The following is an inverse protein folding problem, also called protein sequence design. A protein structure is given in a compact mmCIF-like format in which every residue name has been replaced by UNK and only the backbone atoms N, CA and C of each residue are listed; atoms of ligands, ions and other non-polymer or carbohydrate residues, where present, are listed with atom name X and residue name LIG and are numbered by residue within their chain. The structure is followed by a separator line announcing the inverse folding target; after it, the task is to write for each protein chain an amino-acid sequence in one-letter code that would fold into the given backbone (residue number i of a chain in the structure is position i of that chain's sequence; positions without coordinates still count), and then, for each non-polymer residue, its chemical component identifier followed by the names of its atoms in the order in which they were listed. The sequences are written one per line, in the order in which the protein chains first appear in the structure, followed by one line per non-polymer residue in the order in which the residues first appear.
data_IF_174987372480
#
_entry.id   IF_174987372480
#
_cell.length_a   1.000
_cell.length_b   1.000
_cell.length_c   1.000
_cell.angle_alpha   90.00
_cell.angle_beta   90.00
_cell.angle_gamma   90.00
#
_symmetry.space_group_name_H-M   'P 1'
#
loop_
_entity.id
_entity.type
_entity.pdbx_description
1 polymer ?
#
# COMPACT_ATOMS: atom_id res chain seq x y z
N UNK A 1 12.72 1.77 3.98
CA UNK A 1 12.57 0.65 4.46
C UNK A 1 11.60 -0.08 3.50
N UNK A 2 12.42 -1.15 2.50
CA UNK A 2 12.00 -1.63 1.00
C UNK A 2 11.54 -2.87 1.52
N UNK A 3 10.41 -3.18 1.77
CA UNK A 3 9.45 -4.68 2.03
C UNK A 3 9.53 -5.65 1.35
N UNK A 4 9.85 -6.82 1.03
CA UNK A 4 10.37 -7.97 0.68
C UNK A 4 9.35 -8.73 -0.18
N UNK A 5 8.45 -8.88 0.95
CA UNK A 5 7.05 -8.75 0.38
C UNK A 5 6.11 -7.81 -0.44
N UNK A 6 4.90 -8.04 -1.41
CA UNK A 6 4.67 -7.11 -2.33
C UNK A 6 3.09 -6.51 -1.14
N UNK A 7 3.71 -7.04 0.41
CA UNK A 7 1.86 -7.07 1.37
C UNK A 7 2.41 -5.56 1.57
N UNK A 8 2.34 -4.86 0.86
CA UNK A 8 2.74 -2.92 1.73
C UNK A 8 1.41 -2.07 0.52
N UNK A 9 0.74 -2.44 0.18
CA UNK A 9 -0.30 -2.27 -1.22
C UNK A 9 -1.67 -2.04 -0.72
N UNK A 10 -1.51 -2.97 0.26
CA UNK A 10 -3.52 -3.34 0.18
C UNK A 10 -4.11 -2.09 1.07
N UNK A 11 -5.20 -1.88 1.16
CA UNK A 11 -6.02 -0.84 2.08
C UNK A 11 -5.80 -1.12 3.46
N UNK A 12 -6.30 -2.43 3.62
CA UNK A 12 -6.35 -2.89 4.70
C UNK A 12 -5.11 -2.83 5.89
N UNK A 13 -3.77 -2.76 4.97
CA UNK A 13 -2.41 -3.12 5.38
C UNK A 13 -1.80 -1.42 6.46
N UNK A 14 -2.36 -0.95 5.00
CA UNK A 14 -2.21 0.59 5.18
C UNK A 14 -3.05 1.37 6.48
N UNK A 15 -4.24 1.11 6.40
CA UNK A 15 -4.86 1.10 7.50
C UNK A 15 -4.80 0.61 9.21
N UNK A 16 -4.62 -0.87 8.52
CA UNK A 16 -3.95 -1.19 10.07
C UNK A 16 -3.01 -0.05 10.57
N UNK A 17 -1.70 0.18 9.96
CA UNK A 17 -0.86 1.31 10.06
C UNK A 17 -1.46 2.76 10.52
N UNK A 18 -2.33 3.06 9.77
CA UNK A 18 -2.45 4.29 9.97
C UNK A 18 -3.34 4.28 12.05
N UNK A 19 -3.92 3.32 11.60
CA UNK A 19 -4.48 2.77 13.53
C UNK A 19 -3.49 3.23 14.27
N UNK A 20 -2.39 2.20 14.27
CA UNK A 20 -1.05 2.32 15.14
C UNK A 20 -0.63 3.75 15.09
N UNK A 21 -0.64 4.46 14.13
CA UNK A 21 0.01 5.76 14.13
C UNK A 21 -0.79 6.74 15.23
N UNK A 22 -2.17 6.35 14.62
CA UNK A 22 -3.42 7.06 15.78
C UNK A 22 -3.19 6.43 17.17
N UNK A 23 -3.24 5.59 17.46
CA UNK A 23 -3.23 5.14 19.21
C UNK A 23 -1.96 5.49 19.20
N UNK A 24 -0.59 6.25 18.87
CA UNK A 24 0.77 6.65 19.40
C UNK A 24 0.30 7.98 19.36
N UNK A 25 -0.60 8.79 19.04
CA UNK A 25 -0.72 9.68 19.30
C UNK A 25 -1.29 10.21 20.49
N UNK A 26 -2.07 9.02 21.11
CA UNK A 26 -3.20 9.45 22.13
C UNK A 26 -2.13 9.13 23.30
N UNK A 27 -1.20 8.17 23.03
CA UNK A 27 -0.21 8.23 23.76
C UNK A 27 1.04 9.21 24.76
N UNK A 28 1.38 9.61 23.04
CA UNK A 28 1.91 11.43 23.13
C UNK A 28 1.45 12.11 23.69
N UNK A 29 0.52 12.11 23.46
CA UNK A 29 -0.48 13.05 23.91
C UNK A 29 -1.00 13.29 25.69
N UNK A 30 -1.02 12.54 26.05
CA UNK A 30 -0.97 11.82 27.56
C UNK A 30 0.49 11.89 28.14
N UNK A 31 1.69 12.37 27.19
CA UNK A 31 3.19 12.23 27.81
C UNK A 31 3.97 11.72 27.36
N UNK A 32 3.08 10.29 27.21
CA UNK A 32 4.32 8.93 27.03
C UNK A 32 5.94 9.89 25.94
N UNK A 33 6.90 8.62 26.73
CA UNK A 33 7.91 8.84 25.95
C UNK A 33 8.02 8.07 24.90
N UNK A 34 9.31 8.67 23.80
CA UNK A 34 9.11 7.83 22.57
C UNK A 34 9.84 6.65 22.66
N UNK A 35 10.27 6.14 24.09
CA UNK A 35 11.07 4.88 24.20
C UNK A 35 9.57 3.72 24.94
N UNK A 36 8.55 4.67 25.21
CA UNK A 36 7.16 4.22 25.51
C UNK A 36 6.46 3.76 24.25
N UNK A 37 5.98 4.38 24.00
CA UNK A 37 5.31 4.52 22.57
C UNK A 37 6.29 3.02 20.94
N UNK A 38 7.83 3.45 21.47
CA UNK A 38 8.09 2.34 20.44
C UNK A 38 8.37 0.90 21.01
N UNK A 39 8.01 0.97 22.34
CA UNK A 39 7.84 -0.36 23.17
C UNK A 39 6.54 -1.15 22.66
N UNK A 40 5.28 -0.09 23.19
CA UNK A 40 3.94 -0.67 22.95
C UNK A 40 3.37 -0.75 21.28
N UNK A 41 4.10 -0.39 20.46
CA UNK A 41 3.95 -0.42 19.15
C UNK A 41 4.56 -1.10 18.32
N UNK A 42 5.86 -1.59 19.03
CA UNK A 42 6.73 -2.92 18.44
C UNK A 42 7.34 -1.70 17.54
N UNK A 43 8.02 -0.38 17.59
CA UNK A 43 8.20 0.08 15.73
C UNK A 43 9.80 0.72 16.43
N UNK A 44 10.56 1.37 15.80
CA UNK A 44 12.07 1.89 16.08
C UNK A 44 11.41 3.58 16.85
N UNK A 45 12.41 3.74 18.04
CA UNK A 45 12.78 4.83 18.34
C UNK A 45 12.80 5.89 17.59
N UNK A 46 13.23 5.92 16.30
CA UNK A 46 12.82 6.96 15.37
C UNK A 46 11.96 6.99 14.59
N UNK A 47 10.98 6.22 14.45
CA UNK A 47 9.34 6.15 13.80
C UNK A 47 8.96 6.82 15.13
N UNK A 48 9.27 6.25 16.09
CA UNK A 48 8.30 7.21 17.23
C UNK A 48 8.26 8.59 17.45
N UNK A 49 10.20 8.99 17.13
CA UNK A 49 10.07 10.33 17.46
C UNK A 49 9.59 11.18 16.43
N UNK A 50 9.72 10.66 15.09
CA UNK A 50 8.98 11.28 13.68
C UNK A 50 7.21 11.62 13.76
N UNK A 51 6.45 10.56 14.55
CA UNK A 51 5.40 10.86 14.79
C UNK A 51 5.41 11.96 15.77
N UNK A 52 5.55 12.00 16.99
CA UNK A 52 6.00 13.31 17.86
C UNK A 52 6.15 14.24 17.59
N UNK A 53 7.01 14.11 16.19
CA UNK A 53 7.55 15.94 15.40
C UNK A 53 6.14 16.15 13.91
N UNK A 54 5.70 14.89 13.70
CA UNK A 54 4.54 15.25 12.79
C UNK A 54 2.92 15.89 13.76
N UNK A 55 2.73 15.29 14.54
CA UNK A 55 1.85 15.47 15.60
C UNK A 55 2.36 16.90 15.91
N UNK A 56 3.29 17.44 16.39
CA UNK A 56 3.52 18.72 17.27
C UNK A 56 3.11 19.66 15.76
N UNK A 57 3.86 19.19 14.78
CA UNK A 57 3.90 20.50 13.18
C UNK A 57 2.43 20.12 13.27
N UNK A 58 1.41 19.18 12.84
CA UNK A 58 0.26 19.19 12.27
C UNK A 58 -1.21 18.38 12.40
N UNK A 59 -0.27 18.38 13.61
CA UNK A 59 -1.71 17.40 14.74
C UNK A 59 -2.08 15.68 14.29
N UNK A 60 -3.02 15.36 14.52
CA UNK A 60 -3.40 13.72 14.58
C UNK A 60 -3.43 13.76 12.70
N UNK A 61 -3.88 15.09 11.99
CA UNK A 61 -4.17 14.86 11.04
C UNK A 61 -2.93 14.49 9.73
N UNK A 62 -1.41 15.48 10.48
CA UNK A 62 -0.35 14.54 10.28
C UNK A 62 0.13 13.32 10.22
N UNK A 63 -0.31 12.36 10.97
CA UNK A 63 -0.14 10.97 11.33
C UNK A 63 -1.00 10.49 9.88
N UNK A 64 -2.49 10.64 9.72
CA UNK A 64 -3.43 10.01 8.77
C UNK A 64 -2.77 9.37 7.15
N UNK A 65 -2.74 8.52 6.85
CA UNK A 65 -2.01 8.34 5.56
C UNK A 65 -2.70 8.98 4.63
N UNK A 66 -1.27 9.30 3.71
CA UNK A 66 -1.98 10.25 2.53
C UNK A 66 -2.46 9.62 1.69
N UNK A 67 -2.73 8.10 1.41
CA UNK A 67 -3.46 7.45 0.57
C UNK A 67 -2.28 6.36 0.25
N UNK A 68 -2.61 5.67 -0.61
CA UNK A 68 -1.25 4.66 -1.30
C UNK A 68 -0.15 5.50 -1.88
N UNK A 69 0.90 5.21 -1.54
CA UNK A 69 1.73 6.12 -2.26
C UNK A 69 2.27 5.28 -3.09
N UNK A 70 2.52 6.00 -4.54
CA UNK A 70 2.76 5.38 -6.26
C UNK A 70 2.35 6.79 -6.95
N UNK A 71 2.33 5.75 -8.19
CA UNK A 71 1.00 6.39 -9.57
C UNK A 71 -0.46 5.38 -9.35
N UNK A 72 -1.25 6.34 -9.23
CA UNK A 72 -2.37 6.20 -9.33
C UNK A 72 -2.77 5.07 -9.98
N UNK A 73 -3.32 3.49 -9.48
CA UNK A 73 -3.64 2.85 -10.39
C UNK A 73 -4.13 3.07 -11.75
N UNK A 74 -3.80 2.83 -12.95
CA UNK A 74 -4.45 3.32 -14.51
C UNK A 74 -5.55 2.50 -14.27
N UNK A 75 -5.82 1.41 -13.90
CA UNK A 75 -6.88 0.60 -14.09
C UNK A 75 -7.85 1.06 -12.68
N UNK A 76 -9.56 0.85 -13.28
CA UNK A 76 -10.64 1.19 -11.82
C UNK A 76 -10.81 -0.25 -11.47
N UNK A 77 -11.96 -0.09 -10.31
CA UNK A 77 -11.95 -1.19 -9.62
C UNK A 77 -12.62 -3.03 -10.73
N UNK A 78 -13.26 -2.09 -11.71
CA UNK A 78 -14.14 -2.81 -12.65
C UNK A 78 -13.29 -3.37 -13.46
N UNK A 79 -12.60 -2.57 -14.21
CA UNK A 79 -10.68 -3.12 -15.05
C UNK A 79 -10.00 -4.17 -13.82
N UNK A 80 -10.05 -4.17 -12.92
CA UNK A 80 -9.07 -4.74 -12.07
C UNK A 80 -9.76 -6.11 -12.02
N UNK A 81 -11.13 -6.27 -11.89
CA UNK A 81 -11.85 -7.70 -11.99
C UNK A 81 -12.01 -8.37 -13.17
N UNK A 82 -12.07 -7.48 -14.29
CA UNK A 82 -11.84 -8.14 -15.38
C UNK A 82 -10.53 -8.83 -15.80
N UNK A 83 -9.54 -8.06 -15.38
CA UNK A 83 -8.33 -7.77 -15.13
C UNK A 83 -7.82 -9.72 -14.73
N UNK A 84 -8.34 -9.72 -13.63
CA UNK A 84 -8.05 -11.39 -12.66
C UNK A 84 -9.04 -12.08 -12.84
N UNK A 85 -10.38 -11.84 -13.82
CA UNK A 85 -10.79 -13.02 -14.88
C UNK A 85 -9.79 -13.38 -15.80
N UNK A 86 -9.45 -12.76 -15.98
CA UNK A 86 -8.56 -13.39 -17.36
C UNK A 86 -7.28 -13.84 -17.55
N UNK A 87 -7.09 -13.24 -16.30
CA UNK A 87 -5.49 -13.89 -15.45
C UNK A 87 -5.81 -15.31 -14.81
N UNK A 88 -7.06 -15.43 -14.31
CA UNK A 88 -7.76 -16.81 -14.17
C UNK A 88 -7.99 -18.08 -15.24
N UNK A 89 -8.16 -17.04 -16.07
CA UNK A 89 -8.63 -18.02 -17.71
C UNK A 89 -7.23 -18.76 -18.41
N UNK A 90 -6.50 -18.13 -17.74
CA UNK A 90 -4.93 -18.78 -18.28
C UNK A 90 -4.28 -18.07 -19.67
N UNK A 91 -3.19 -17.68 -19.84
CA UNK A 91 -2.77 -17.22 -20.93
C UNK A 91 -3.04 -17.75 -22.39
N UNK A 92 -3.81 -19.07 -22.70
CA UNK A 92 -4.40 -19.90 -23.95
C UNK A 92 -5.53 -19.16 -24.00
N UNK A 93 -6.71 -18.64 -23.05
CA UNK A 93 -7.57 -18.37 -23.46
C UNK A 93 -7.38 -16.49 -23.91
N UNK A 94 -5.83 -15.83 -24.13
CA UNK A 94 -5.77 -14.55 -24.80
C UNK A 94 -4.78 -15.08 -25.85
N UNK A 95 -4.72 -16.70 -26.33
CA UNK A 95 -3.64 -16.72 -27.69
C UNK A 95 -2.37 -16.89 -27.52
N UNK A 96 -2.26 -17.43 -26.20
CA UNK A 96 -0.56 -18.13 -26.19
C UNK A 96 -0.18 -19.56 -25.91
N UNK A 97 0.67 -19.83 -26.67
CA UNK A 97 0.38 -21.99 -25.88
C UNK A 97 1.24 -22.05 -25.21
N UNK A 98 1.52 -21.31 -24.02
CA UNK A 98 2.39 -21.48 -22.79
C UNK A 98 1.91 -21.30 -21.65
N UNK A 99 1.54 -21.91 -20.79
CA UNK A 99 0.95 -21.66 -19.30
C UNK A 99 1.47 -20.56 -18.52
N UNK A 100 2.15 -19.71 -19.21
CA UNK A 100 3.26 -18.93 -18.71
C UNK A 100 2.53 -17.25 -18.41
N UNK A 101 2.20 -16.71 -17.59
CA UNK A 101 1.75 -15.37 -17.47
C UNK A 101 3.35 -15.04 -17.18
N UNK A 102 3.68 -13.52 -17.73
CA UNK A 102 4.83 -12.92 -17.79
C UNK A 102 4.75 -11.42 -17.56
N UNK A 103 4.99 -10.32 -17.06
CA UNK A 103 4.51 -9.46 -16.99
C UNK A 103 4.37 -9.02 -17.94
N UNK A 104 5.26 -8.71 -19.08
CA UNK A 104 5.40 -8.31 -20.42
C UNK A 104 3.73 -8.29 -21.17
N UNK A 105 3.57 -10.22 -20.84
CA UNK A 105 2.21 -10.85 -21.24
C UNK A 105 0.82 -10.01 -20.91
N UNK A 106 1.18 -9.29 -19.67
CA UNK A 106 -0.04 -8.98 -18.62
C UNK A 106 -0.27 -7.67 -18.95
N UNK A 107 0.90 -6.63 -19.49
CA UNK A 107 1.34 -5.45 -19.45
C UNK A 107 0.51 -5.21 -21.37
N UNK A 108 0.70 -6.42 -21.84
CA UNK A 108 0.15 -6.60 -23.19
C UNK A 108 -1.75 -6.72 -23.31
N UNK A 109 -1.85 -7.47 -22.48
CA UNK A 109 -3.40 -8.07 -21.84
C UNK A 109 -4.12 -6.21 -21.56
N UNK A 110 -3.29 -5.62 -20.41
CA UNK A 110 -3.80 -4.41 -19.86
C UNK A 110 -3.49 -3.23 -21.20
N UNK A 111 -2.70 -3.24 -22.07
CA UNK A 111 -3.22 -2.30 -22.99
C UNK A 111 -3.81 -2.82 -24.00
N UNK A 112 -4.34 -3.95 -24.69
CA UNK A 112 -5.21 -4.62 -25.56
C UNK A 112 -6.77 -3.84 -24.77
N UNK A 113 -6.81 -4.55 -23.58
CA UNK A 113 -7.87 -4.46 -23.29
C UNK A 113 -8.76 -2.75 -22.61
N UNK A 114 -7.73 -2.34 -22.04
CA UNK A 114 -8.05 -1.20 -21.21
C UNK A 114 -7.20 0.22 -21.31
N UNK A 115 -6.43 0.07 -22.38
CA UNK A 115 -5.67 1.32 -22.95
C UNK A 115 -4.61 1.82 -21.97
N UNK A 116 -4.61 1.19 -21.17
CA UNK A 116 -3.68 1.64 -19.93
C UNK A 116 -2.09 1.35 -20.49
N UNK A 117 -1.27 2.84 -21.15
CA UNK A 117 0.35 2.45 -21.24
C UNK A 117 0.57 2.50 -19.74
N UNK A 118 1.72 1.83 -19.69
CA UNK A 118 2.81 1.98 -18.36
C UNK A 118 3.68 2.41 -19.30
N UNK A 119 4.49 3.25 -18.04
CA UNK A 119 5.79 4.03 -19.10
C UNK A 119 7.08 3.46 -17.95
#
# INVERSE_FOLDING_TARGET
MRYPDGGGLTAEERHRREQVRLAAADLIEVGASDREVARRFRVTRMSANRWRRALAAGGRQALVSKGPGGARCKLDASQLRALEAVLEAGPAACGWSDLGWTLARIGEVVRRRFGAEWH
#
